data_IF_594155403846
#
_entry.id   IF_594155403846
#
_cell.length_a   1.000
_cell.length_b   1.000
_cell.length_c   1.000
_cell.angle_alpha   90.00
_cell.angle_beta   90.00
_cell.angle_gamma   90.00
#
_symmetry.space_group_name_H-M   'P 1'
#
loop_
_entity.id
_entity.type
_entity.pdbx_description
1 polymer ?
#
# COMPACT_ATOMS: atom_id res chain seq x y z
N UNK A 1 -11.93 -1.46 6.26
CA UNK A 1 -10.76 -2.06 5.75
C UNK A 1 -9.09 -2.16 6.96
N UNK A 2 -8.43 -3.08 6.92
CA UNK A 2 -7.47 -2.86 7.46
C UNK A 2 -6.32 -2.07 6.49
N UNK A 3 -5.65 -1.20 6.79
CA UNK A 3 -4.87 -0.44 6.18
C UNK A 3 -3.15 -0.41 6.64
N UNK A 4 -2.59 -0.98 6.23
CA UNK A 4 -1.14 -1.06 6.50
C UNK A 4 0.03 -0.82 6.11
N UNK A 5 0.72 0.20 6.32
CA UNK A 5 1.90 0.90 6.17
C UNK A 5 3.32 1.29 6.84
N UNK A 6 3.95 1.39 5.94
CA UNK A 6 5.49 1.67 6.89
C UNK A 6 5.84 3.06 7.27
N UNK A 7 5.78 4.22 6.45
CA UNK A 7 6.31 5.13 6.48
C UNK A 7 4.99 6.27 6.48
N UNK A 8 4.67 6.82 6.84
CA UNK A 8 3.28 8.49 6.30
C UNK A 8 4.17 9.24 5.94
N UNK A 9 4.74 9.27 4.69
CA UNK A 9 4.80 10.48 3.63
C UNK A 9 3.98 10.88 2.63
N UNK A 10 4.11 11.50 1.90
CA UNK A 10 3.92 12.23 0.66
C UNK A 10 2.80 10.88 0.13
N UNK A 11 3.65 10.03 -0.30
CA UNK A 11 3.37 8.78 -1.35
C UNK A 11 2.11 7.84 -0.47
N UNK A 12 2.71 7.24 0.18
CA UNK A 12 1.96 6.45 1.10
C UNK A 12 0.38 7.29 1.18
N UNK A 13 0.63 8.94 1.75
CA UNK A 13 -0.70 9.83 2.41
C UNK A 13 -1.79 10.01 0.95
N UNK A 14 -1.18 10.16 0.04
CA UNK A 14 -1.65 10.11 -1.37
C UNK A 14 -2.35 9.06 -1.99
N UNK A 15 -1.65 8.03 -1.72
CA UNK A 15 -1.91 6.62 -1.77
C UNK A 15 -3.15 6.19 -1.16
N UNK A 16 -3.19 6.27 -0.21
CA UNK A 16 -4.36 6.16 0.76
C UNK A 16 -5.28 6.67 0.36
N UNK A 17 -5.52 8.03 0.49
CA UNK A 17 -6.57 8.78 -0.36
C UNK A 17 -7.35 8.39 -1.51
N UNK A 18 -6.38 8.18 -2.71
CA UNK A 18 -6.70 7.68 -4.06
C UNK A 18 -7.26 6.32 -3.69
N UNK A 19 -6.68 5.67 -2.94
CA UNK A 19 -6.69 4.14 -2.59
C UNK A 19 -8.58 4.53 -1.66
N UNK A 20 -9.62 4.97 -1.32
CA UNK A 20 -10.78 5.51 -0.30
C UNK A 20 -10.29 5.54 0.79
N UNK A 21 -9.49 5.62 1.42
CA UNK A 21 -9.28 5.24 3.08
C UNK A 21 -10.25 6.37 3.82
N UNK A 22 -10.49 5.97 4.52
CA UNK A 22 -11.58 6.65 5.39
C UNK A 22 -11.42 6.60 6.75
N UNK A 23 -12.19 7.68 7.68
CA UNK A 23 -12.25 7.65 9.06
C UNK A 23 -12.13 6.19 10.04
N UNK A 24 -13.30 5.40 9.03
CA UNK A 24 -13.88 4.03 9.71
C UNK A 24 -12.99 3.00 9.42
N UNK A 25 -11.93 3.32 8.92
CA UNK A 25 -10.71 1.95 8.86
C UNK A 25 -9.83 1.92 9.50
N UNK A 26 -8.87 0.84 10.27
CA UNK A 26 -8.38 0.65 10.79
C UNK A 26 -6.94 0.60 10.39
N UNK A 27 -6.14 1.70 10.81
CA UNK A 27 -4.66 1.95 10.34
C UNK A 27 -3.63 1.62 11.04
N UNK A 28 -2.67 0.75 10.70
CA UNK A 28 -1.58 0.06 11.18
C UNK A 28 -0.46 0.29 11.00
N UNK A 29 0.27 1.10 11.88
CA UNK A 29 1.72 1.18 11.27
C UNK A 29 2.60 0.37 11.70
N UNK A 30 3.56 -0.72 10.38
CA UNK A 30 4.46 -1.30 10.47
C UNK A 30 5.28 -0.99 9.78
N UNK A 31 6.71 -0.46 10.36
CA UNK A 31 7.85 -0.35 10.31
C UNK A 31 8.65 -1.42 9.18
N UNK A 32 8.30 -2.50 9.61
CA UNK A 32 8.98 -3.58 8.96
C UNK A 32 8.19 -4.78 7.62
N UNK A 33 7.28 -3.70 7.37
CA UNK A 33 6.57 -3.66 6.54
C UNK A 33 5.30 -4.83 6.27
N UNK A 34 4.42 -5.08 5.92
CA UNK A 34 3.32 -5.51 6.17
C UNK A 34 3.78 -7.59 6.08
N UNK A 35 2.76 -8.05 6.96
CA UNK A 35 3.42 -9.58 6.62
C UNK A 35 2.68 -10.37 5.52
N UNK A 36 3.49 -11.58 5.55
CA UNK A 36 2.80 -12.19 4.40
C UNK A 36 1.26 -12.74 4.27
N UNK A 37 0.52 -12.92 5.36
CA UNK A 37 -0.79 -12.94 5.66
C UNK A 37 -1.23 -11.55 4.83
N UNK A 38 -0.95 -10.28 5.31
CA UNK A 38 -1.57 -9.01 4.81
C UNK A 38 -1.09 -8.93 3.60
N UNK A 39 -0.27 -8.86 3.09
CA UNK A 39 0.07 -9.44 1.53
C UNK A 39 -0.54 -10.34 0.63
N UNK A 40 -1.08 -11.22 0.97
CA UNK A 40 -2.03 -12.34 0.64
C UNK A 40 -3.53 -11.71 0.45
N UNK A 41 -4.11 -10.93 1.68
CA UNK A 41 -5.33 -10.67 2.13
C UNK A 41 -6.05 -9.37 0.64
N UNK A 42 -6.46 -9.78 -0.36
CA UNK A 42 -7.21 -8.93 -1.15
C UNK A 42 -8.51 -8.31 -0.04
N UNK A 43 -8.57 -8.07 1.25
CA UNK A 43 -9.20 -6.88 1.82
C UNK A 43 -8.31 -6.20 2.35
N UNK A 44 -7.16 -6.44 2.99
CA UNK A 44 -6.06 -5.60 3.33
C UNK A 44 -5.10 -4.60 2.42
N UNK A 45 -5.17 -3.46 2.63
CA UNK A 45 -4.45 -2.37 2.07
C UNK A 45 -3.13 -2.32 1.96
N UNK A 46 -2.24 -2.60 1.77
CA UNK A 46 -0.71 -2.09 1.98
C UNK A 46 -0.27 -1.15 1.55
N UNK A 47 0.41 -0.10 2.25
CA UNK A 47 0.98 0.98 1.54
C UNK A 47 2.18 1.36 2.03
N UNK A 48 3.48 1.54 0.74
CA UNK A 48 4.39 1.20 1.00
C UNK A 48 5.25 0.31 2.03
N UNK A 49 4.56 -0.77 2.20
CA UNK A 49 4.32 -1.88 3.19
C UNK A 49 5.01 -3.14 2.43
N UNK A 50 5.68 -3.39 1.27
CA UNK A 50 5.71 -4.09 0.40
C UNK A 50 5.10 -5.01 -0.41
N UNK A 51 5.12 -5.73 -1.08
CA UNK A 51 4.16 -6.83 -2.03
C UNK A 51 4.41 -5.85 -3.66
N UNK A 52 5.88 -4.67 -3.83
CA UNK A 52 6.25 -4.02 -4.75
C UNK A 52 5.61 -5.39 -6.05
N UNK A 53 5.03 -4.39 -7.01
CA UNK A 53 4.35 -5.06 -8.22
C UNK A 53 2.77 -5.71 -8.09
N UNK A 54 2.41 -6.17 -6.87
CA UNK A 54 1.13 -6.62 -6.86
C UNK A 54 -0.14 -5.82 -6.56
N UNK A 55 -0.36 -4.60 -7.58
CA UNK A 55 -1.22 -3.86 -7.54
C UNK A 55 -2.92 -4.28 -7.43
N UNK A 56 -2.99 -5.74 -8.16
CA UNK A 56 -4.09 -6.39 -8.31
C UNK A 56 -4.62 -6.73 -6.86
N UNK A 57 -3.66 -7.34 -5.55
CA UNK A 57 -3.72 -7.46 -4.50
C UNK A 57 -3.87 -6.34 -3.45
N UNK A 58 -4.24 -5.15 -3.76
CA UNK A 58 -3.85 -3.92 -2.82
C UNK A 58 -2.46 -3.41 -2.30
N UNK A 59 -1.80 -4.10 -3.08
CA UNK A 59 0.05 -3.52 -2.19
C UNK A 59 0.56 -2.62 -3.06
N UNK A 60 0.32 -1.62 -3.35
CA UNK A 60 1.46 -0.43 -3.64
C UNK A 60 2.26 -0.01 -2.68
N UNK A 61 3.79 -0.36 -3.48
CA UNK A 61 4.61 -0.09 -3.33
C UNK A 61 5.97 -0.39 -4.28
N UNK A 62 6.88 0.12 -4.24
CA UNK A 62 8.05 0.49 -5.57
C UNK A 62 9.16 0.01 -4.87
N UNK A 63 9.46 -0.78 -3.56
CA UNK A 63 10.62 -0.57 -2.99
C UNK A 63 11.29 -2.20 -2.99
N UNK A 64 12.71 -2.01 -2.91
CA UNK A 64 13.14 -3.86 -3.02
C UNK A 64 12.57 -4.76 -4.12
N UNK A 65 12.62 -4.59 -5.49
CA UNK A 65 12.77 -4.64 -6.72
C UNK A 65 13.28 -4.56 -7.51
N UNK A 66 13.60 -5.39 -8.51
CA UNK A 66 14.56 -5.00 -9.84
C UNK A 66 13.69 -4.23 -10.94
N UNK A 67 12.63 -4.48 -10.43
CA UNK A 67 11.38 -3.52 -11.80
C UNK A 67 11.72 -1.62 -11.05
N UNK A 68 11.41 -1.07 -12.13
CA UNK A 68 11.66 0.15 -11.86
C UNK A 68 9.68 0.64 -12.09
N UNK A 69 9.40 0.62 -10.73
CA UNK A 69 7.98 0.40 -10.24
C UNK A 69 7.68 2.17 -10.07
N UNK A 70 6.38 2.32 -10.75
CA UNK A 70 6.04 3.71 -10.19
C UNK A 70 5.60 3.56 -8.82
N UNK A 71 5.72 4.96 -8.03
CA UNK A 71 5.69 5.09 -6.73
C UNK A 71 4.08 5.05 -6.69
N UNK A 72 3.51 4.43 -4.89
CA UNK A 72 2.50 3.49 -4.67
C UNK A 72 1.17 5.19 -5.01
N UNK A 73 1.46 6.15 -5.26
CA UNK A 73 -0.04 7.10 -5.60
C UNK A 73 0.00 6.97 -7.06
N UNK A 74 0.85 6.74 -7.77
CA UNK A 74 1.12 6.45 -9.30
C UNK A 74 0.09 5.31 -9.27
N UNK A 75 0.65 4.40 -8.65
CA UNK A 75 0.08 2.93 -8.88
C UNK A 75 -1.38 3.07 -8.15
N UNK A 76 -1.69 3.84 -7.29
CA UNK A 76 -3.25 4.20 -6.90
C UNK A 76 -3.98 4.96 -7.63
N UNK A 77 -3.57 5.62 -8.51
CA UNK A 77 -4.33 6.57 -9.36
C UNK A 77 -4.82 5.87 -10.85
N UNK A 78 -3.61 4.95 -11.20
CA UNK A 78 -3.81 3.87 -12.17
C UNK A 78 -4.70 2.46 -11.63
N UNK A 79 -4.83 2.22 -10.98
CA UNK A 79 -5.79 1.45 -10.78
C UNK A 79 -7.07 1.50 -10.19
N UNK A 80 -7.53 2.62 -9.69
CA UNK A 80 -9.07 3.40 -9.81
C UNK A 80 -10.15 3.69 -11.28
#
# INVERSE_FOLDING_TARGET
MLVVFSKADLDTCLAGALAGVADGDLVVWQPGGATPEQLRDPQTLCLEAGGSGQVELRNFDHHDTALPLPPAATQAFLAA
#
